data_IF_996659172283
#
_entry.id   IF_996659172283
#
_cell.length_a   1.000
_cell.length_b   1.000
_cell.length_c   1.000
_cell.angle_alpha   90.00
_cell.angle_beta   90.00
_cell.angle_gamma   90.00
#
_symmetry.space_group_name_H-M   'P 1'
#
loop_
_entity.id
_entity.type
_entity.pdbx_description
1 polymer ?
#
# COMPACT_ATOMS: atom_id res chain seq x y z
N UNK A 1 48.96 1.37 13.33
CA UNK A 1 48.34 2.40 13.71
C UNK A 1 46.89 1.51 12.87
N UNK A 2 45.64 1.03 13.34
CA UNK A 2 44.63 0.33 12.74
C UNK A 2 43.72 1.19 11.80
N UNK A 3 44.37 1.09 10.36
CA UNK A 3 42.77 1.94 9.52
C UNK A 3 41.25 1.08 10.10
N UNK A 4 40.82 1.52 10.52
CA UNK A 4 39.07 1.57 10.77
C UNK A 4 38.36 1.58 9.64
N UNK A 5 38.59 0.76 8.48
CA UNK A 5 37.38 0.79 7.33
C UNK A 5 36.64 -0.23 7.32
N UNK A 6 35.22 0.09 7.47
CA UNK A 6 33.95 0.57 7.90
C UNK A 6 33.58 -0.86 6.43
N UNK A 7 33.41 -1.91 6.16
CA UNK A 7 33.29 -2.48 4.64
C UNK A 7 31.98 -2.48 3.99
N UNK A 8 31.27 -1.74 5.19
CA UNK A 8 29.32 -1.62 4.57
C UNK A 8 29.08 -0.99 3.74
N UNK A 9 29.60 0.37 3.37
CA UNK A 9 28.86 1.11 2.32
C UNK A 9 28.51 1.45 0.85
N UNK A 10 28.77 0.35 0.67
CA UNK A 10 28.14 0.03 -0.66
C UNK A 10 27.42 -1.41 -0.94
N UNK A 11 27.26 -2.10 0.42
CA UNK A 11 26.48 -3.52 0.27
C UNK A 11 24.91 -3.09 0.69
N UNK A 12 24.27 -3.94 0.18
CA UNK A 12 22.59 -3.96 0.47
C UNK A 12 22.19 -4.80 0.66
N UNK A 13 21.00 -5.50 1.36
CA UNK A 13 20.72 -6.74 1.27
C UNK A 13 19.08 -6.57 0.57
N UNK A 14 18.69 -7.98 0.01
CA UNK A 14 17.38 -7.58 -0.99
C UNK A 14 16.07 -7.33 0.18
N UNK A 15 15.50 -6.76 0.00
CA UNK A 15 14.00 -6.95 1.01
C UNK A 15 13.45 -8.19 0.59
N UNK A 16 13.57 -8.84 -0.46
CA UNK A 16 12.66 -10.54 -0.53
C UNK A 16 13.08 -11.35 0.04
N UNK A 17 14.64 -11.68 -0.10
CA UNK A 17 15.46 -12.67 -0.23
C UNK A 17 16.76 -12.21 1.04
N UNK A 18 16.95 -11.68 1.14
CA UNK A 18 17.94 -11.50 2.90
C UNK A 18 20.04 -11.88 1.88
N UNK A 19 19.53 -11.69 0.22
CA UNK A 19 20.74 -11.77 -0.26
C UNK A 19 21.46 -10.51 -0.36
N UNK A 20 22.53 -10.46 0.24
CA UNK A 20 23.80 -9.35 0.10
C UNK A 20 24.37 -9.22 -1.68
N UNK A 21 23.65 -7.91 -1.85
CA UNK A 21 24.51 -7.29 -3.16
C UNK A 21 24.98 -6.42 -2.79
N UNK A 22 26.31 -5.70 -3.78
CA UNK A 22 26.95 -4.56 -4.02
C UNK A 22 25.81 -3.79 -4.76
N UNK A 23 25.35 -2.41 -4.84
CA UNK A 23 24.82 -1.18 -5.08
C UNK A 23 25.66 -0.59 -6.25
N UNK A 24 26.08 -0.88 -7.49
CA UNK A 24 26.75 -0.07 -8.10
C UNK A 24 26.04 1.34 -8.10
N UNK A 25 26.40 2.54 -8.91
CA UNK A 25 25.31 3.50 -8.73
C UNK A 25 24.81 3.55 -10.18
N UNK A 26 23.77 3.96 -10.21
CA UNK A 26 22.47 3.38 -11.03
C UNK A 26 22.79 4.65 -12.06
N UNK A 27 22.97 4.48 -12.80
CA UNK A 27 22.52 5.42 -14.14
C UNK A 27 21.39 5.95 -14.80
N UNK A 28 20.87 6.94 -14.75
CA UNK A 28 19.61 7.97 -14.92
C UNK A 28 18.75 7.02 -15.57
N UNK A 29 17.36 6.77 -15.26
CA UNK A 29 16.08 6.29 -15.50
C UNK A 29 16.50 4.51 -15.60
N UNK A 30 17.89 4.17 -14.98
CA UNK A 30 17.70 2.36 -14.68
C UNK A 30 17.33 2.16 -13.39
N UNK A 31 16.85 0.78 -13.26
CA UNK A 31 16.70 0.36 -12.08
C UNK A 31 17.37 -1.15 -11.58
N UNK A 32 17.81 -1.72 -10.65
CA UNK A 32 18.64 -2.80 -10.06
C UNK A 32 17.82 -3.91 -9.36
N UNK A 33 17.18 -4.75 -10.42
CA UNK A 33 16.99 -5.47 -9.46
C UNK A 33 17.57 -6.76 -9.51
N UNK A 34 17.28 -7.91 -8.01
CA UNK A 34 17.64 -9.05 -7.47
C UNK A 34 17.54 -9.79 -8.39
N UNK A 35 19.07 -10.59 -8.81
CA UNK A 35 18.80 -11.42 -9.59
C UNK A 35 18.21 -13.04 -9.09
N UNK A 36 18.18 -12.81 -7.69
CA UNK A 36 17.41 -13.96 -6.83
C UNK A 36 16.10 -14.32 -7.06
N UNK A 37 15.28 -13.32 -6.37
CA UNK A 37 14.07 -13.00 -6.28
C UNK A 37 13.08 -11.87 -7.34
N UNK A 38 14.28 -11.04 -8.31
CA UNK A 38 13.14 -10.29 -9.10
C UNK A 38 13.42 -8.87 -8.29
N UNK A 39 13.22 -8.79 -6.50
CA UNK A 39 12.81 -7.60 -6.07
C UNK A 39 13.75 -6.59 -6.46
N UNK A 40 13.16 -5.18 -6.86
CA UNK A 40 13.84 -3.87 -6.96
C UNK A 40 14.44 -3.14 -6.41
N UNK A 41 15.76 -2.87 -6.06
CA UNK A 41 16.96 -2.96 -4.38
C UNK A 41 17.29 -1.08 -4.82
N UNK A 42 17.39 -0.79 -6.16
CA UNK A 42 17.50 0.57 -6.06
C UNK A 42 16.81 1.39 -7.30
N UNK A 43 16.66 2.51 -7.68
CA UNK A 43 16.08 3.23 -8.93
C UNK A 43 16.87 4.77 -8.73
N UNK A 44 16.89 5.63 -9.60
CA UNK A 44 17.86 7.00 -9.66
C UNK A 44 17.15 7.50 -10.35
N UNK A 45 16.86 8.82 -9.83
CA UNK A 45 16.07 9.85 -10.17
C UNK A 45 16.57 11.39 -10.05
N UNK A 46 16.83 12.14 -11.71
CA UNK A 46 17.17 13.39 -11.62
C UNK A 46 16.61 14.15 -10.77
N UNK A 47 17.27 15.34 -10.07
CA UNK A 47 16.34 16.02 -9.10
C UNK A 47 15.52 15.48 -8.48
N UNK A 48 15.55 14.99 -7.97
CA UNK A 48 14.29 14.38 -7.09
C UNK A 48 14.13 14.69 -5.66
N UNK A 49 14.43 15.38 -4.90
CA UNK A 49 14.35 16.78 -3.97
C UNK A 49 13.49 18.11 -5.20
N UNK A 50 13.90 18.37 -5.81
CA UNK A 50 13.12 19.31 -6.54
C UNK A 50 11.74 18.80 -7.24
N UNK A 51 11.88 17.64 -7.84
CA UNK A 51 10.50 17.46 -8.25
C UNK A 51 9.44 16.81 -7.05
N UNK A 52 9.70 16.13 -6.02
CA UNK A 52 9.00 15.91 -4.66
C UNK A 52 8.46 16.65 -4.07
N UNK A 53 9.22 18.43 -3.84
CA UNK A 53 8.75 19.50 -3.65
C UNK A 53 7.98 20.29 -4.17
N UNK A 54 7.81 20.13 -5.93
CA UNK A 54 7.56 21.13 -6.50
C UNK A 54 5.97 20.08 -7.06
N UNK A 55 6.25 18.88 -7.05
CA UNK A 55 4.47 17.90 -6.81
C UNK A 55 4.06 17.94 -5.71
N UNK A 56 4.58 17.74 -4.50
CA UNK A 56 3.66 18.08 -3.67
C UNK A 56 2.98 19.22 -3.04
N UNK A 57 3.91 20.32 -3.62
CA UNK A 57 3.43 21.42 -2.80
C UNK A 57 1.86 21.85 -3.88
N UNK A 58 2.27 21.45 -5.68
CA UNK A 58 1.04 21.18 -6.22
C UNK A 58 -0.50 20.55 -5.87
N UNK A 59 0.25 19.45 -4.94
CA UNK A 59 -0.77 18.16 -4.56
C UNK A 59 -1.54 18.95 -3.42
N UNK A 60 -1.03 19.62 -2.48
CA UNK A 60 -1.47 20.76 -1.51
C UNK A 60 -2.31 21.66 -1.61
N UNK A 61 -2.12 22.06 -2.70
CA UNK A 61 -2.91 23.29 -3.45
C UNK A 61 -4.21 22.40 -3.61
N UNK A 62 -4.25 21.29 -4.95
CA UNK A 62 -5.53 21.00 -5.52
C UNK A 62 -5.85 20.13 -3.99
N UNK A 63 -5.41 19.50 -3.01
CA UNK A 63 -6.00 18.61 -1.87
C UNK A 63 -7.65 19.27 -1.36
N UNK A 64 -7.19 20.52 -0.95
CA UNK A 64 -8.38 21.36 -0.43
C UNK A 64 -9.93 20.84 -1.15
N UNK A 65 -9.56 21.90 -2.82
CA UNK A 65 -10.61 22.13 -3.42
C UNK A 65 -11.02 20.15 -4.02
N UNK A 66 -10.22 19.35 -4.18
CA UNK A 66 -10.75 17.94 -4.92
C UNK A 66 -11.03 17.25 -3.32
N UNK A 67 -10.90 17.51 -2.19
CA UNK A 67 -12.07 17.54 -0.83
C UNK A 67 -12.84 17.78 -0.40
N UNK A 68 -13.98 18.79 -0.48
CA UNK A 68 -14.52 19.87 -0.48
C UNK A 68 -15.23 20.82 -1.53
N UNK A 69 -15.01 20.79 -2.36
CA UNK A 69 -15.54 20.24 -3.68
C UNK A 69 -16.68 19.89 -4.19
N UNK A 70 -17.85 20.25 -4.71
CA UNK A 70 -18.82 18.97 -5.13
C UNK A 70 -18.04 18.44 -6.56
N UNK A 71 -17.91 17.11 -6.08
CA UNK A 71 -17.69 16.26 -7.45
C UNK A 71 -18.52 16.49 -8.61
N UNK A 72 -19.97 15.93 -8.66
CA UNK A 72 -20.82 16.07 -9.72
C UNK A 72 -22.39 16.61 -8.82
N UNK A 73 -22.67 16.85 -9.55
CA UNK A 73 -24.26 17.31 -9.35
C UNK A 73 -25.39 16.38 -10.32
N UNK A 74 -26.18 15.44 -9.73
CA UNK A 74 -27.22 14.88 -10.16
C UNK A 74 -28.69 15.58 -10.20
N UNK A 75 -28.83 15.81 -11.19
CA UNK A 75 -30.20 16.17 -11.50
C UNK A 75 -30.97 15.14 -11.97
N UNK A 76 -32.04 14.64 -10.93
CA UNK A 76 -33.24 13.91 -11.35
C UNK A 76 -34.42 14.63 -10.75
N UNK A 77 -35.49 14.53 -11.14
CA UNK A 77 -37.18 15.05 -11.15
C UNK A 77 -37.01 16.75 -10.24
N UNK A 78 -36.02 17.20 -11.25
CA UNK A 78 -35.95 18.73 -10.75
C UNK A 78 -35.32 19.58 -9.38
N UNK A 79 -34.50 18.31 -8.43
CA UNK A 79 -33.92 18.02 -7.17
C UNK A 79 -32.36 18.41 -7.83
N UNK A 80 -31.58 19.15 -7.11
CA UNK A 80 -30.00 18.89 -7.21
C UNK A 80 -29.02 18.80 -6.23
N UNK A 81 -29.04 17.25 -6.51
CA UNK A 81 -27.78 16.63 -5.54
C UNK A 81 -26.24 17.00 -5.50
N UNK A 82 -25.79 17.36 -4.32
CA UNK A 82 -24.51 17.72 -4.76
C UNK A 82 -23.48 16.62 -3.94
N UNK A 83 -22.67 16.06 -4.41
CA UNK A 83 -21.41 15.57 -3.87
C UNK A 83 -20.24 15.59 -3.17
N UNK A 84 -19.92 15.75 -2.54
CA UNK A 84 -18.22 15.78 -2.12
C UNK A 84 -18.13 14.67 -1.28
N UNK A 85 -16.36 14.23 -1.72
CA UNK A 85 -15.56 13.40 -0.74
C UNK A 85 -16.26 13.15 1.10
N UNK A 86 -15.80 14.38 0.99
CA UNK A 86 -16.64 14.58 3.01
C UNK A 86 -18.06 14.38 3.02
N UNK A 87 -18.89 14.98 1.90
CA UNK A 87 -20.28 14.66 2.15
C UNK A 87 -20.85 12.64 1.91
N UNK A 88 -19.78 12.46 1.36
CA UNK A 88 -19.82 11.02 1.58
C UNK A 88 -19.67 10.10 2.84
N UNK A 89 -18.33 10.46 3.40
CA UNK A 89 -17.98 10.32 4.77
C UNK A 89 -19.01 10.59 5.82
N UNK A 90 -20.01 11.75 5.53
CA UNK A 90 -20.90 12.25 6.47
C UNK A 90 -22.12 11.69 6.51
N UNK A 91 -22.74 11.03 5.03
CA UNK A 91 -23.74 10.30 4.66
C UNK A 91 -23.74 9.34 5.48
N UNK A 92 -22.41 8.53 5.57
CA UNK A 92 -22.11 7.10 6.47
C UNK A 92 -22.68 7.24 7.49
N UNK A 93 -22.23 8.39 8.23
CA UNK A 93 -22.22 8.61 9.69
C UNK A 93 -23.94 8.81 10.03
N UNK A 94 -24.60 9.65 9.47
CA UNK A 94 -25.95 9.71 9.42
C UNK A 94 -26.95 8.68 9.29
N UNK A 95 -26.42 7.75 8.30
CA UNK A 95 -27.15 6.78 8.09
C UNK A 95 -26.18 5.47 9.19
N UNK A 96 -26.17 5.51 10.05
CA UNK A 96 -25.51 4.63 11.55
C UNK A 96 -24.74 3.68 10.81
N UNK A 97 -23.57 3.90 9.81
CA UNK A 97 -22.47 2.91 9.57
C UNK A 97 -21.29 3.70 9.84
N UNK A 98 -21.32 3.99 11.05
CA UNK A 98 -19.74 4.39 12.20
C UNK A 98 -18.72 3.64 11.55
N UNK A 99 -18.49 2.70 11.95
CA UNK A 99 -17.31 2.12 11.29
C UNK A 99 -17.12 2.26 9.93
N UNK A 100 -17.75 2.18 8.99
CA UNK A 100 -17.55 2.28 7.08
C UNK A 100 -17.07 4.15 7.42
N UNK A 101 -17.76 4.91 8.18
CA UNK A 101 -17.48 6.13 7.71
C UNK A 101 -16.51 6.65 8.88
N UNK A 102 -15.52 5.89 9.88
CA UNK A 102 -14.55 6.61 10.51
C UNK A 102 -13.34 5.92 8.75
N UNK A 103 -13.36 4.64 8.42
CA UNK A 103 -12.26 3.47 7.93
C UNK A 103 -12.37 5.04 6.48
N UNK A 104 -13.43 4.96 6.16
CA UNK A 104 -13.78 6.38 4.59
C UNK A 104 -12.77 6.99 5.14
N UNK A 105 -13.30 8.06 6.15
CA UNK A 105 -12.91 9.56 6.42
C UNK A 105 -11.29 9.35 6.49
N UNK A 106 -10.64 8.17 7.51
CA UNK A 106 -9.19 8.03 7.61
C UNK A 106 -8.81 7.92 6.16
N UNK A 107 -9.10 7.11 5.52
CA UNK A 107 -8.13 6.46 4.58
C UNK A 107 -8.58 7.57 2.84
N UNK A 108 -9.55 7.87 2.99
CA UNK A 108 -9.73 8.97 1.79
C UNK A 108 -9.53 10.40 2.09
N UNK A 109 -9.44 10.54 3.42
CA UNK A 109 -9.47 12.27 3.70
C UNK A 109 -8.23 12.19 4.38
N UNK A 110 -7.94 11.70 5.02
CA UNK A 110 -6.43 11.90 6.73
C UNK A 110 -4.92 11.23 5.96
N UNK A 111 -5.31 9.88 5.02
CA UNK A 111 -4.63 9.74 4.32
C UNK A 111 -3.67 10.00 3.86
N UNK A 112 -4.02 10.41 2.76
CA UNK A 112 -3.87 11.04 1.41
C UNK A 112 -3.34 12.32 1.73
N UNK A 113 -3.84 13.07 2.70
CA UNK A 113 -3.22 14.14 3.10
C UNK A 113 -1.75 14.44 3.62
N UNK A 114 -1.64 13.39 4.42
CA UNK A 114 -0.31 13.09 5.17
C UNK A 114 0.60 12.14 3.81
N UNK A 115 -0.12 11.22 3.04
CA UNK A 115 0.73 11.08 2.12
C UNK A 115 1.32 11.95 0.79
N UNK A 116 0.87 13.39 1.30
CA UNK A 116 1.52 14.49 0.24
C UNK A 116 2.38 15.15 1.33
N UNK A 117 1.98 15.86 2.08
CA UNK A 117 2.18 16.23 3.36
C UNK A 117 3.75 16.20 3.74
N UNK A 118 3.95 14.80 4.29
CA UNK A 118 4.79 14.40 4.92
C UNK A 118 6.27 14.30 3.72
N UNK A 119 6.27 13.85 2.50
CA UNK A 119 7.23 14.50 1.34
C UNK A 119 7.35 16.03 1.08
N UNK A 120 6.27 16.45 1.32
CA UNK A 120 6.40 18.25 1.44
C UNK A 120 7.06 18.61 2.34
N UNK A 121 7.11 18.11 3.57
CA UNK A 121 7.66 19.21 4.89
C UNK A 121 9.44 18.10 4.59
N UNK A 122 9.48 17.05 4.05
CA UNK A 122 10.64 16.41 4.68
C UNK A 122 11.75 17.37 2.97
N UNK A 123 11.05 17.19 2.11
CA UNK A 123 11.70 17.95 1.14
C UNK A 123 12.12 19.28 1.25
N UNK A 124 11.03 20.55 1.75
CA UNK A 124 11.29 21.89 1.94
C UNK A 124 12.71 21.91 3.53
N UNK A 125 12.67 20.96 4.10
CA UNK A 125 13.69 20.75 5.44
C UNK A 125 14.66 20.37 4.49
N UNK A 126 14.83 19.54 3.90
CA UNK A 126 16.17 18.88 3.20
C UNK A 126 16.86 20.62 2.39
N UNK A 127 16.20 20.94 1.37
CA UNK A 127 16.42 22.16 0.47
C UNK A 127 16.68 23.53 1.38
N UNK A 128 15.90 23.52 2.48
CA UNK A 128 16.66 24.54 3.41
C UNK A 128 17.73 23.99 4.81
N UNK A 129 18.19 22.89 4.87
CA UNK A 129 19.62 22.79 4.77
C UNK A 129 18.91 22.40 6.97
N UNK A 130 17.46 22.13 7.25
CA UNK A 130 17.58 21.92 8.01
C UNK A 130 17.21 20.51 8.62
N UNK A 131 18.14 20.24 9.93
CA UNK A 131 17.97 18.44 10.16
C UNK A 131 16.66 18.88 11.60
N UNK A 132 15.30 18.52 11.40
CA UNK A 132 14.78 18.16 12.38
C UNK A 132 14.53 16.81 12.74
N UNK A 133 15.46 16.22 14.04
CA UNK A 133 14.91 15.43 14.40
C UNK A 133 13.45 14.59 14.10
N UNK A 134 12.36 15.62 13.93
CA UNK A 134 10.72 15.17 13.58
C UNK A 134 10.67 14.24 12.37
N UNK A 135 11.71 14.36 11.63
CA UNK A 135 11.61 14.15 10.13
C UNK A 135 11.54 13.14 9.72
N UNK A 136 12.43 11.79 10.97
CA UNK A 136 12.84 10.73 10.97
C UNK A 136 11.74 9.93 11.24
N UNK A 137 10.78 10.00 12.52
CA UNK A 137 9.64 9.46 12.51
C UNK A 137 8.66 9.94 11.45
N UNK A 138 8.21 11.12 10.85
CA UNK A 138 7.44 11.21 9.86
C UNK A 138 7.64 10.28 8.54
N UNK A 139 8.92 10.66 8.15
CA UNK A 139 9.41 9.90 6.69
C UNK A 139 9.34 8.37 7.22
N UNK A 140 9.04 7.59 8.03
CA UNK A 140 8.90 6.61 8.52
C UNK A 140 7.43 5.80 8.51
N UNK A 141 6.53 7.15 8.54
CA UNK A 141 5.32 7.18 9.05
C UNK A 141 4.79 7.18 7.60
N UNK A 142 5.73 7.71 6.94
CA UNK A 142 5.18 7.93 5.12
C UNK A 142 4.94 6.42 4.52
N UNK A 143 5.49 5.87 4.39
CA UNK A 143 5.71 4.09 4.19
C UNK A 143 5.08 3.76 4.62
N UNK A 144 4.24 3.65 5.66
CA UNK A 144 2.82 3.00 6.16
C UNK A 144 2.12 3.30 5.09
N UNK A 145 1.99 4.80 5.56
CA UNK A 145 0.47 5.60 4.56
C UNK A 145 1.10 5.03 2.81
N UNK A 146 1.77 4.69 2.32
CA UNK A 146 2.02 4.31 0.88
C UNK A 146 1.10 3.08 0.92
N UNK A 147 1.34 2.13 2.14
CA UNK A 147 0.68 0.65 2.16
C UNK A 147 -0.76 0.70 2.27
N UNK A 148 -1.07 1.85 2.36
CA UNK A 148 -2.49 2.40 2.99
C UNK A 148 -3.66 3.10 2.06
N UNK A 149 -2.60 3.87 1.44
CA UNK A 149 -3.22 5.12 1.05
C UNK A 149 -3.72 4.76 -0.35
N UNK A 150 -5.07 4.83 -0.84
CA UNK A 150 -5.78 4.50 -1.60
C UNK A 150 -6.76 5.91 -2.92
N UNK A 151 -5.99 6.93 -2.67
CA UNK A 151 -6.73 7.99 -3.55
C UNK A 151 -7.06 7.66 -5.10
N UNK A 152 -6.31 6.72 -5.50
CA UNK A 152 -6.18 6.08 -6.86
C UNK A 152 -7.74 5.14 -7.23
N UNK A 153 -8.36 4.50 -5.78
CA UNK A 153 -9.27 3.29 -5.81
C UNK A 153 -10.36 4.27 -5.78
N UNK A 154 -10.53 5.50 -5.09
CA UNK A 154 -11.54 6.19 -4.44
C UNK A 154 -12.15 7.05 -5.88
N UNK A 155 -10.97 7.63 -6.68
CA UNK A 155 -11.12 7.94 -8.32
C UNK A 155 -11.86 6.38 -9.01
N UNK A 156 -11.64 5.70 -9.16
CA UNK A 156 -11.94 4.19 -9.58
C UNK A 156 -13.85 4.10 -9.37
N UNK A 157 -13.99 4.47 -7.88
CA UNK A 157 -15.14 3.88 -7.29
C UNK A 157 -16.04 5.32 -8.00
N UNK A 158 -15.60 6.38 -8.02
CA UNK A 158 -16.76 7.63 -8.30
C UNK A 158 -16.70 7.15 -9.80
N UNK A 159 -15.90 6.98 -10.65
CA UNK A 159 -16.22 6.70 -12.15
C UNK A 159 -17.20 5.62 -12.75
N UNK A 160 -16.82 4.69 -11.88
CA UNK A 160 -17.76 3.27 -11.67
C UNK A 160 -19.51 3.93 -11.56
N UNK A 161 -19.48 4.72 -10.23
CA UNK A 161 -20.82 5.27 -9.86
C UNK A 161 -20.98 6.34 -11.21
N UNK A 162 -20.51 6.96 -11.50
CA UNK A 162 -20.35 8.02 -12.74
C UNK A 162 -21.08 7.10 -13.59
N UNK A 163 -20.53 5.72 -14.39
CA UNK A 163 -20.98 5.66 -15.33
C UNK A 163 -22.38 4.76 -15.17
N UNK A 164 -22.51 4.18 -13.99
CA UNK A 164 -24.25 3.61 -13.94
C UNK A 164 -24.66 4.95 -13.97
N UNK A 165 -24.87 5.71 -13.18
CA UNK A 165 -25.48 6.81 -12.96
C UNK A 165 -26.07 7.50 -14.30
N UNK A 166 -25.22 7.59 -15.58
CA UNK A 166 -25.31 8.12 -16.40
C UNK A 166 -26.67 7.91 -17.45
N UNK A 167 -27.28 6.34 -16.99
CA UNK A 167 -28.38 5.83 -17.13
C UNK A 167 -29.41 6.72 -16.80
N UNK A 168 -29.10 6.90 -15.77
CA UNK A 168 -30.67 7.22 -15.15
C UNK A 168 -30.95 9.12 -15.05
N UNK A 169 -29.79 9.45 -14.96
CA UNK A 169 -29.77 10.45 -14.41
C UNK A 169 -29.21 11.57 -15.59
N UNK A 170 -28.96 12.97 -15.72
CA UNK A 170 -28.28 14.07 -16.19
C UNK A 170 -26.95 14.64 -15.26
N UNK A 171 -26.00 13.94 -15.35
CA UNK A 171 -24.35 14.26 -14.59
C UNK A 171 -23.72 15.63 -14.94
N UNK A 172 -23.75 17.01 -13.85
CA UNK A 172 -22.94 17.90 -13.87
C UNK A 172 -21.30 17.72 -13.49
N UNK A 173 -20.43 17.54 -14.50
CA UNK A 173 -18.91 17.57 -13.57
C UNK A 173 -18.97 18.73 -13.18
N UNK A 174 -18.31 19.12 -11.37
CA UNK A 174 -17.97 20.11 -11.06
C UNK A 174 -16.23 20.16 -11.27
N UNK A 175 -16.18 21.47 -10.70
CA UNK A 175 -14.46 21.53 -10.49
C UNK A 175 -13.89 20.54 -9.74
N UNK A 176 -14.23 20.38 -8.45
CA UNK A 176 -14.10 19.43 -7.60
C UNK A 176 -13.53 17.91 -8.30
N UNK A 177 -13.91 17.44 -9.10
CA UNK A 177 -13.94 16.07 -10.31
C UNK A 177 -12.44 16.25 -11.08
N UNK A 178 -11.96 17.38 -11.41
CA UNK A 178 -10.94 17.71 -11.93
C UNK A 178 -9.78 18.04 -11.18
N UNK A 179 -10.15 18.70 -9.83
CA UNK A 179 -8.97 18.62 -8.59
C UNK A 179 -9.12 17.14 -8.10
N UNK A 180 -9.80 16.45 -8.47
CA UNK A 180 -9.55 14.73 -7.56
C UNK A 180 -8.63 14.27 -8.59
N UNK A 181 -8.85 14.42 -9.92
CA UNK A 181 -8.09 13.33 -10.66
C UNK A 181 -6.90 14.42 -11.11
N UNK A 182 -6.77 15.61 -10.54
CA UNK A 182 -5.22 16.10 -10.80
C UNK A 182 -4.85 15.60 -9.04
N UNK A 183 -5.05 15.88 -7.92
CA UNK A 183 -4.84 15.40 -7.03
C UNK A 183 -3.90 13.87 -6.83
N UNK A 184 -5.00 13.08 -7.63
CA UNK A 184 -4.32 11.51 -7.93
C UNK A 184 -2.94 11.15 -8.81
N UNK A 185 -3.36 11.92 -9.84
CA UNK A 185 -1.94 12.15 -10.53
C UNK A 185 -0.84 12.24 -10.00
N UNK A 186 -0.89 13.77 -9.16
CA UNK A 186 0.05 14.47 -8.73
C UNK A 186 0.73 13.29 -7.22
N UNK A 187 -0.76 12.75 -6.33
CA UNK A 187 0.01 11.97 -5.77
C UNK A 187 0.82 11.11 -5.90
N UNK A 188 0.38 9.79 -7.55
CA UNK A 188 1.44 8.85 -7.94
C UNK A 188 2.44 9.03 -8.65
N UNK A 189 2.81 10.80 -8.99
CA UNK A 189 3.98 11.45 -9.46
C UNK A 189 4.90 11.54 -8.58
N UNK A 190 4.58 11.58 -7.03
CA UNK A 190 5.17 12.23 -5.76
C UNK A 190 5.84 10.80 -5.53
N UNK A 191 5.01 9.65 -5.50
CA UNK A 191 5.81 8.17 -5.08
C UNK A 191 6.80 7.78 -6.00
N UNK A 192 6.43 8.11 -7.34
CA UNK A 192 7.39 7.53 -8.03
C UNK A 192 8.76 8.38 -7.99
N UNK A 193 8.38 9.94 -8.34
CA UNK A 193 9.66 10.44 -7.82
C UNK A 193 10.35 10.30 -6.65
N UNK A 194 10.06 10.06 -5.51
CA UNK A 194 10.83 10.10 -4.14
C UNK A 194 11.79 9.26 -4.18
N UNK A 195 13.17 9.19 -3.99
CA UNK A 195 14.15 8.25 -4.20
C UNK A 195 14.32 8.23 -2.65
N UNK A 196 13.75 7.27 -1.95
CA UNK A 196 13.59 6.47 -0.80
C UNK A 196 15.21 7.16 -0.17
N UNK A 197 16.06 5.80 -1.02
CA UNK A 197 17.79 6.00 -0.62
C UNK A 197 18.61 7.28 -0.16
N UNK A 198 18.04 8.24 -1.37
CA UNK A 198 18.72 9.45 -1.49
C UNK A 198 17.88 10.51 -0.27
N UNK A 199 17.13 10.39 0.14
CA UNK A 199 16.13 11.08 1.05
C UNK A 199 16.83 10.49 2.95
N UNK A 200 17.20 9.38 2.55
CA UNK A 200 17.40 8.52 3.82
C UNK A 200 18.73 9.27 4.24
N UNK A 201 19.40 8.94 2.92
CA UNK A 201 21.68 9.30 3.03
C UNK A 201 21.05 10.46 3.59
N UNK A 202 20.40 11.73 2.73
CA UNK A 202 20.54 13.63 3.28
C UNK A 202 20.12 13.46 4.67
N UNK A 203 19.13 12.85 5.14
CA UNK A 203 18.22 13.29 6.52
C UNK A 203 19.83 12.46 7.76
N UNK A 204 20.49 11.83 7.56
CA UNK A 204 21.82 11.38 7.69
C UNK A 204 22.43 12.11 8.11
N UNK A 205 23.07 12.26 6.65
CA UNK A 205 24.72 12.79 6.77
C UNK A 205 24.77 14.71 5.89
N UNK A 206 23.37 15.15 5.72
CA UNK A 206 23.00 16.55 5.72
C UNK A 206 23.59 17.22 4.06
N UNK A 207 24.74 16.68 3.46
CA UNK A 207 25.35 17.47 2.24
C UNK A 207 25.19 16.26 1.29
N UNK A 208 25.16 16.49 -0.09
CA UNK A 208 25.76 15.56 -1.40
C UNK A 208 26.90 15.24 -1.26
N UNK A 209 28.00 16.50 -0.86
CA UNK A 209 29.44 16.29 -0.94
C UNK A 209 29.97 14.67 -0.08
N UNK A 210 29.47 13.86 -0.14
CA UNK A 210 30.08 12.50 0.15
C UNK A 210 29.61 11.50 -1.01
N UNK A 211 28.82 11.37 -1.67
CA UNK A 211 28.19 10.18 -2.66
C UNK A 211 29.56 10.76 -4.04
N UNK A 212 30.27 11.65 -4.21
CA UNK A 212 31.35 11.30 -5.25
C UNK A 212 32.70 10.70 -4.88
N UNK A 213 32.75 11.02 -3.56
CA UNK A 213 34.35 10.38 -2.67
C UNK A 213 34.04 8.63 -2.53
N UNK A 214 33.34 8.77 -1.87
CA UNK A 214 32.71 7.39 -1.55
C UNK A 214 32.71 6.07 -2.59
N UNK A 215 32.36 6.60 -3.73
CA UNK A 215 31.91 5.73 -4.92
C UNK A 215 33.44 5.50 -5.59
N UNK A 216 34.27 6.54 -5.66
CA UNK A 216 35.63 6.77 -6.35
C UNK A 216 36.67 6.26 -5.55
N UNK A 217 36.67 6.23 -4.00
CA UNK A 217 37.60 5.56 -3.56
C UNK A 217 37.69 3.87 -2.77
N UNK A 218 36.57 3.47 -3.50
CA UNK A 218 36.41 1.99 -3.82
C UNK A 218 36.59 1.22 -5.14
N UNK A 219 37.84 1.35 -4.67
CA UNK A 219 39.44 0.49 -6.06
C UNK A 219 38.65 -1.16 -5.57
N UNK A 220 37.64 -1.65 -5.55
CA UNK A 220 37.26 -3.06 -4.61
C UNK A 220 38.15 -3.77 -6.00
N UNK A 221 39.80 -4.31 -5.72
CA UNK A 221 40.11 -5.43 -6.43
C UNK A 221 39.05 -6.20 -6.12
N UNK A 222 37.75 -6.72 -7.32
CA UNK A 222 37.35 -8.17 -7.28
C UNK A 222 38.46 -9.16 -7.34
N UNK A 223 38.83 -9.84 -5.85
CA UNK A 223 39.34 -11.29 -5.94
C UNK A 223 38.46 -12.20 -6.66
N UNK A 224 38.46 -12.67 -7.75
CA UNK A 224 38.11 -14.13 -7.94
C UNK A 224 38.02 -14.91 -7.33
N UNK A 225 37.11 -15.27 -6.61
CA UNK A 225 36.80 -16.45 -5.89
C UNK A 225 35.25 -17.43 -6.02
N UNK A 226 34.57 -18.01 -6.64
CA UNK A 226 33.35 -18.18 -7.68
C UNK A 226 32.34 -19.12 -6.41
N UNK A 227 31.28 -18.93 -6.42
CA UNK A 227 29.67 -19.89 -6.01
C UNK A 227 29.19 -20.12 -4.43
N UNK A 228 30.04 -18.61 -3.74
CA UNK A 228 29.10 -18.03 -2.44
C UNK A 228 27.79 -17.39 -2.72
N UNK A 229 26.77 -17.52 -3.11
CA UNK A 229 25.68 -16.33 -2.65
C UNK A 229 25.37 -15.99 -1.67
N UNK A 230 25.90 -15.10 -0.73
CA UNK A 230 25.96 -15.12 0.61
C UNK A 230 24.76 -14.23 1.23
N UNK A 231 23.85 -14.50 2.02
CA UNK A 231 23.10 -13.86 2.62
C UNK A 231 23.36 -13.17 3.74
N UNK A 232 22.60 -11.59 3.78
CA UNK A 232 23.29 -10.86 5.13
C UNK A 232 23.40 -11.26 6.89
N UNK A 233 21.90 -12.47 6.49
CA UNK A 233 22.04 -13.08 8.01
C UNK A 233 23.08 -13.66 8.18
N UNK A 234 23.70 -14.58 7.12
CA UNK A 234 24.64 -15.34 7.20
C UNK A 234 25.99 -14.70 7.84
N UNK A 235 26.77 -13.41 7.38
CA UNK A 235 27.40 -12.49 7.75
C UNK A 235 26.88 -11.76 8.90
N UNK A 236 25.80 -12.04 9.78
CA UNK A 236 25.77 -11.19 11.06
C UNK A 236 25.44 -10.01 11.03
N UNK A 237 24.93 -9.27 9.28
CA UNK A 237 24.34 -8.12 9.15
C UNK A 237 22.61 -8.26 9.12
N UNK A 238 22.14 -7.31 9.53
CA UNK A 238 21.22 -6.93 9.59
C UNK A 238 20.10 -5.89 8.72
N UNK A 239 19.22 -5.78 8.10
CA UNK A 239 18.38 -4.56 7.13
C UNK A 239 17.37 -3.75 7.92
N UNK A 240 17.79 -2.66 8.59
CA UNK A 240 16.32 -2.34 8.74
C UNK A 240 15.18 -2.09 7.98
N UNK A 241 14.44 -2.68 8.30
CA UNK A 241 13.02 -2.73 7.54
C UNK A 241 12.30 -1.53 7.47
N UNK A 242 12.60 -0.41 8.02
CA UNK A 242 11.72 0.93 7.73
C UNK A 242 12.80 1.98 6.78
N UNK A 243 13.83 1.86 7.48
CA UNK A 243 14.89 2.84 6.65
C UNK A 243 16.31 2.19 5.24
N UNK A 244 16.20 0.95 5.39
CA UNK A 244 16.61 0.36 4.70
C UNK A 244 18.40 -0.12 4.90
N UNK A 245 18.83 0.24 6.34
CA UNK A 245 20.44 0.80 6.52
C UNK A 245 20.71 -0.82 7.25
N UNK A 246 21.52 -1.32 6.68
CA UNK A 246 22.36 -2.15 7.13
C UNK A 246 23.32 -2.08 8.33
N UNK A 247 23.52 -2.91 9.30
CA UNK A 247 23.69 -2.77 10.90
C UNK A 247 24.40 -4.29 11.05
N UNK A 248 25.26 -4.38 11.40
CA UNK A 248 26.04 -5.04 12.10
C UNK A 248 25.21 -6.24 13.49
N UNK A 249 24.96 -7.22 13.18
CA UNK A 249 24.48 -7.69 14.64
C UNK A 249 25.35 -7.78 15.45
N UNK A 250 24.44 -7.44 16.92
CA UNK A 250 25.23 -8.08 18.29
C UNK A 250 24.22 -9.00 19.20
N UNK A 251 24.55 -8.45 20.54
CA UNK A 251 24.53 -9.88 21.18
C UNK A 251 22.73 -9.12 21.94
N UNK A 252 22.63 -8.11 21.94
CA UNK A 252 21.40 -7.44 22.39
C UNK A 252 20.43 -7.30 21.40
N UNK A 253 19.05 -7.01 21.51
CA UNK A 253 18.47 -5.98 21.33
C UNK A 253 18.99 -4.44 20.57
N UNK A 254 19.43 -4.54 19.49
CA UNK A 254 19.85 -3.06 18.46
C UNK A 254 17.86 -2.62 18.49
N UNK A 255 18.35 -1.06 17.93
CA UNK A 255 18.15 -0.38 17.45
C UNK A 255 18.49 0.23 16.35
N UNK A 256 17.81 0.50 15.20
CA UNK A 256 18.72 1.08 13.96
C UNK A 256 18.78 2.54 14.28
N UNK A 257 19.94 3.03 14.34
CA UNK A 257 21.54 4.23 14.62
C UNK A 257 20.40 5.33 13.36
N UNK A 258 19.86 5.03 12.49
CA UNK A 258 19.62 6.20 11.34
C UNK A 258 17.66 6.03 11.53
N UNK A 259 16.56 5.34 12.30
CA UNK A 259 15.68 5.58 12.25
C UNK A 259 15.11 4.58 13.81
N UNK A 260 15.70 4.70 14.62
CA UNK A 260 15.46 4.02 15.97
C UNK A 260 14.36 2.87 15.74
N UNK A 261 14.14 2.35 15.01
CA UNK A 261 13.39 1.20 14.69
C UNK A 261 14.11 -0.27 15.14
N UNK A 262 13.14 -1.05 15.93
CA UNK A 262 13.96 -2.54 16.33
C UNK A 262 14.36 -3.18 14.85
N UNK A 263 15.97 -3.44 15.25
CA UNK A 263 16.29 -4.44 14.71
C UNK A 263 16.20 -5.79 14.90
N UNK A 264 16.08 -6.61 13.84
CA UNK A 264 15.68 -7.98 13.80
C UNK A 264 16.16 -8.73 12.52
N UNK A 265 16.50 -10.17 12.91
CA UNK A 265 16.80 -10.82 11.27
C UNK A 265 16.00 -11.48 10.38
N UNK A 266 14.90 -11.98 11.19
CA UNK A 266 13.66 -11.82 10.64
C UNK A 266 12.05 -11.22 11.92
N UNK A 267 10.97 -10.53 10.98
CA UNK A 267 9.81 -9.87 11.21
C UNK A 267 9.79 -11.47 12.74
N UNK A 268 9.51 -11.28 14.11
CA UNK A 268 9.61 -11.85 15.13
C UNK A 268 7.93 -12.82 14.92
N UNK A 269 7.66 -13.78 15.21
CA UNK A 269 6.01 -14.37 15.11
C UNK A 269 5.30 -13.94 13.64
N UNK A 270 5.94 -13.42 12.44
CA UNK A 270 5.62 -13.54 11.41
C UNK A 270 4.72 -14.21 11.56
N UNK A 271 5.22 -16.13 10.85
CA UNK A 271 4.22 -16.88 10.67
C UNK A 271 3.01 -16.70 11.38
N UNK A 272 3.10 -17.11 12.92
CA UNK A 272 1.98 -17.18 13.55
C UNK A 272 1.00 -16.56 13.48
N UNK A 273 1.40 -15.29 13.38
CA UNK A 273 0.57 -13.73 13.52
C UNK A 273 -0.43 -13.59 11.77
N UNK A 274 0.86 -14.24 10.82
CA UNK A 274 0.16 -14.56 9.33
C UNK A 274 -0.97 -15.59 8.94
N UNK A 275 -0.29 -16.59 9.75
CA UNK A 275 -1.55 -17.96 10.40
C UNK A 275 -3.01 -17.45 11.00
N UNK A 276 -2.81 -16.60 11.90
CA UNK A 276 -3.91 -16.65 12.42
C UNK A 276 -4.84 -15.47 11.49
N UNK A 277 -4.29 -14.50 10.91
CA UNK A 277 -4.87 -13.37 10.02
C UNK A 277 -5.23 -14.06 8.93
N UNK A 278 -5.07 -14.87 8.34
CA UNK A 278 -5.05 -15.83 7.26
C UNK A 278 -6.44 -16.67 7.70
N UNK A 279 -6.53 -17.67 8.68
CA UNK A 279 -7.60 -17.94 9.14
C UNK A 279 -8.85 -17.00 9.48
N UNK A 280 -8.26 -16.03 10.13
CA UNK A 280 -9.50 -14.77 10.73
C UNK A 280 -10.42 -14.47 9.24
N UNK A 281 -9.52 -14.51 8.27
CA UNK A 281 -9.89 -13.92 7.27
C UNK A 281 -11.16 -14.78 6.47
N UNK A 282 -10.71 -16.40 6.40
CA UNK A 282 -11.25 -17.18 5.86
C UNK A 282 -12.20 -17.77 6.48
N UNK A 283 -12.60 -17.79 7.63
CA UNK A 283 -13.95 -17.77 8.63
C UNK A 283 -15.19 -16.30 8.63
N UNK A 284 -14.25 -14.94 8.42
CA UNK A 284 -14.67 -13.64 7.85
C UNK A 284 -15.55 -13.80 6.63
N UNK A 285 -15.11 -14.55 5.54
CA UNK A 285 -14.95 -14.54 4.22
C UNK A 285 -16.60 -15.29 3.76
N UNK A 286 -16.72 -16.10 4.63
CA UNK A 286 -17.91 -16.86 4.40
C UNK A 286 -19.49 -15.74 5.21
N UNK A 287 -19.48 -15.19 6.38
CA UNK A 287 -20.55 -14.19 6.41
C UNK A 287 -20.17 -13.52 5.61
N UNK A 288 -19.42 -12.52 5.08
CA UNK A 288 -19.30 -11.63 4.06
C UNK A 288 -19.87 -12.03 2.52
N UNK A 289 -20.31 -13.31 2.25
CA UNK A 289 -20.59 -13.32 0.86
C UNK A 289 -22.19 -13.82 1.38
N UNK A 290 -22.41 -14.04 2.27
CA UNK A 290 -23.70 -14.86 2.45
C UNK A 290 -24.84 -13.58 3.03
N UNK A 291 -24.33 -13.09 3.88
CA UNK A 291 -25.12 -11.84 4.46
C UNK A 291 -25.05 -10.98 3.05
N UNK A 292 -26.28 -10.01 3.33
CA UNK A 292 -26.76 -8.85 2.31
C UNK A 292 -25.84 -7.71 2.70
N UNK A 293 -25.53 -7.60 1.59
CA UNK A 293 -24.14 -6.37 1.35
C UNK A 293 -25.57 -4.88 1.93
N UNK A 294 -26.64 -5.02 0.77
CA UNK A 294 -27.39 -3.81 0.47
C UNK A 294 -28.82 -4.27 1.13
N UNK A 295 -29.35 -3.38 1.57
CA UNK A 295 -30.91 -3.84 1.63
C UNK A 295 -31.55 -2.31 1.42
N UNK A 296 -32.57 -2.49 0.32
CA UNK A 296 -33.10 -1.25 -0.55
C UNK A 296 -34.61 -1.72 -0.23
N UNK A 297 -35.22 -0.55 0.61
CA UNK A 297 -36.62 -0.28 1.06
C UNK A 297 -37.34 0.43 0.00
N UNK A 298 -38.26 -0.11 -0.50
CA UNK A 298 -39.17 0.36 -1.23
C UNK A 298 -40.57 -0.04 -0.64
N UNK A 299 -41.32 1.20 -0.78
CA UNK A 299 -42.94 1.35 0.05
C UNK A 299 -42.97 0.81 1.49
N UNK A 300 -41.55 0.57 2.07
CA UNK A 300 -41.13 0.04 3.55
C UNK A 300 -41.25 -1.49 3.06
N UNK A 301 -41.52 -2.14 2.13
CA UNK A 301 -41.06 -3.32 1.89
C UNK A 301 -39.20 -3.63 1.96
N UNK A 302 -38.36 -4.36 2.81
CA UNK A 302 -36.97 -4.34 2.62
C UNK A 302 -36.76 -5.46 1.58
N UNK A 303 -36.07 -5.00 0.82
CA UNK A 303 -35.49 -6.20 -0.31
C UNK A 303 -33.95 -6.53 -0.31
N UNK A 304 -33.56 -7.40 0.14
CA UNK A 304 -31.65 -7.60 0.63
C UNK A 304 -31.10 -8.52 -0.68
N UNK A 305 -30.33 -7.82 -0.61
CA UNK A 305 -29.35 -8.34 -1.53
C UNK A 305 -27.79 -8.42 -1.31
N UNK A 306 -27.47 -9.94 -1.32
CA UNK A 306 -25.56 -10.54 -1.08
C UNK A 306 -24.98 -9.79 -2.24
N UNK A 307 -23.59 -9.34 -2.11
CA UNK A 307 -22.94 -9.45 -3.23
C UNK A 307 -23.09 -10.16 -4.71
N UNK A 308 -23.78 -11.69 -4.23
CA UNK A 308 -23.93 -12.41 -5.49
C UNK A 308 -24.97 -12.63 -6.48
N UNK A 309 -25.98 -12.18 -5.47
CA UNK A 309 -27.20 -11.00 -6.29
C UNK A 309 -27.20 -9.95 -6.99
N UNK A 310 -26.03 -9.05 -6.63
CA UNK A 310 -25.80 -8.22 -6.93
C UNK A 310 -24.94 -8.30 -8.37
N UNK A 311 -24.00 -9.33 -7.88
CA UNK A 311 -23.35 -9.61 -9.43
C UNK A 311 -24.30 -9.87 -10.58
N UNK A 312 -25.28 -11.24 -10.35
CA UNK A 312 -26.33 -11.83 -11.06
C UNK A 312 -27.50 -10.83 -11.76
N UNK A 313 -27.48 -9.55 -10.69
CA UNK A 313 -28.44 -8.52 -11.57
C UNK A 313 -27.47 -7.56 -12.13
N UNK A 314 -26.11 -7.66 -12.24
CA UNK A 314 -26.21 -6.66 -13.16
C UNK A 314 -24.84 -7.63 -14.74
N UNK A 315 -25.05 -8.68 -14.63
CA UNK A 315 -24.40 -9.26 -15.65
C UNK A 315 -26.40 -9.63 -16.72
N UNK A 316 -27.57 -9.74 -15.90
CA UNK A 316 -28.51 -9.53 -16.37
C UNK A 316 -29.22 -8.70 -16.89
N UNK A 317 -28.95 -7.75 -16.25
CA UNK A 317 -29.66 -6.35 -17.03
C UNK A 317 -28.38 -5.35 -17.77
N UNK A 318 -27.63 -6.08 -18.66
CA UNK A 318 -26.60 -5.82 -19.77
C UNK A 318 -25.88 -4.96 -19.82
N UNK A 319 -25.18 -4.58 -18.09
CA UNK A 319 -23.81 -3.88 -17.51
C UNK A 319 -22.58 -5.10 -17.55
N UNK A 320 -22.34 -6.14 -18.29
CA UNK A 320 -21.62 -7.03 -17.99
C UNK A 320 -19.99 -6.86 -17.43
N UNK A 321 -19.72 -5.96 -18.03
CA UNK A 321 -18.65 -4.97 -17.51
C UNK A 321 -18.58 -4.53 -15.95
N UNK A 322 -19.82 -3.84 -15.25
CA UNK A 322 -19.60 -3.75 -13.88
C UNK A 322 -19.72 -5.39 -13.45
N UNK A 323 -20.41 -6.11 -13.60
CA UNK A 323 -20.60 -7.44 -13.17
C UNK A 323 -19.28 -7.90 -12.92
N UNK A 324 -18.60 -7.64 -14.00
CA UNK A 324 -17.44 -8.50 -14.12
C UNK A 324 -16.75 -8.08 -13.33
N UNK A 325 -16.66 -6.31 -12.88
CA UNK A 325 -15.46 -5.67 -11.43
C UNK A 325 -15.79 -6.28 -10.70
N UNK A 326 -17.22 -6.30 -10.23
CA UNK A 326 -17.23 -6.70 -9.05
C UNK A 326 -17.07 -8.27 -8.59
N UNK A 327 -17.24 -9.07 -9.58
CA UNK A 327 -16.69 -10.39 -9.18
C UNK A 327 -15.36 -10.35 -8.75
N UNK A 328 -14.60 -9.94 -9.98
CA UNK A 328 -13.14 -9.48 -9.25
C UNK A 328 -12.54 -9.42 -8.39
N UNK A 329 -13.23 -8.18 -7.60
CA UNK A 329 -12.81 -7.57 -7.06
C UNK A 329 -13.41 -8.16 -5.57
N UNK A 330 -14.46 -8.38 -5.29
CA UNK A 330 -15.42 -8.65 -4.02
C UNK A 330 -14.93 -10.43 -3.68
N UNK A 331 -14.91 -11.04 -5.02
CA UNK A 331 -14.81 -12.43 -4.53
C UNK A 331 -13.40 -13.31 -4.94
N UNK A 332 -12.74 -12.74 -6.13
CA UNK A 332 -11.59 -13.90 -6.98
C UNK A 332 -10.35 -12.93 -6.22
N UNK A 333 -10.27 -11.58 -5.57
CA UNK A 333 -9.26 -11.00 -5.20
C UNK A 333 -8.45 -11.43 -3.82
N UNK A 334 -10.16 -11.33 -2.85
CA UNK A 334 -10.03 -11.95 -1.41
C UNK A 334 -9.16 -13.43 -1.49
N UNK A 335 -10.26 -14.24 -2.00
CA UNK A 335 -9.91 -15.62 -2.53
C UNK A 335 -8.46 -15.79 -3.06
N UNK A 336 -7.82 -15.46 -3.51
CA UNK A 336 -6.64 -15.39 -4.42
C UNK A 336 -5.48 -15.29 -3.53
N UNK A 337 -5.83 -13.78 -2.55
CA UNK A 337 -4.99 -13.40 -1.27
C UNK A 337 -5.05 -14.77 -0.10
N UNK A 338 -5.81 -15.10 0.02
CA UNK A 338 -6.18 -16.55 0.79
C UNK A 338 -5.19 -17.30 0.77
N UNK A 339 -5.97 -17.96 -0.85
CA UNK A 339 -5.06 -19.13 -0.97
C UNK A 339 -3.61 -19.03 -1.23
N UNK A 340 -2.87 -18.36 -1.80
CA UNK A 340 -1.92 -17.77 -2.06
C UNK A 340 -1.42 -17.60 -0.70
N UNK A 341 -1.60 -17.05 -0.17
CA UNK A 341 -1.00 -17.38 1.44
C UNK A 341 -0.93 -18.24 1.90
N UNK A 342 -2.01 -18.94 2.16
CA UNK A 342 -1.97 -20.33 2.64
C UNK A 342 -1.04 -21.50 1.95
N UNK A 343 -0.93 -21.31 0.56
CA UNK A 343 0.03 -21.92 0.05
C UNK A 343 1.54 -21.35 0.19
N UNK A 344 1.81 -20.36 0.35
CA UNK A 344 3.23 -20.02 1.20
C UNK A 344 3.34 -20.56 2.33
N UNK A 345 2.40 -20.02 3.34
CA UNK A 345 2.60 -20.90 4.14
C UNK A 345 2.69 -22.55 4.70
N UNK A 346 2.00 -23.67 4.21
CA UNK A 346 1.86 -24.67 3.76
C UNK A 346 3.79 -24.61 3.01
N UNK A 347 4.23 -24.43 2.31
CA UNK A 347 5.53 -24.52 1.78
C UNK A 347 6.41 -24.38 2.84
N UNK A 348 6.62 -23.29 3.42
CA UNK A 348 7.38 -22.85 4.75
C UNK A 348 7.56 -24.10 5.86
N UNK A 349 6.23 -24.76 5.68
CA UNK A 349 6.09 -25.57 6.80
C UNK A 349 6.41 -26.85 6.39
N UNK A 350 6.10 -27.23 5.37
CA UNK A 350 6.56 -28.56 4.47
C UNK A 350 7.95 -28.71 4.38
N UNK A 351 9.12 -27.38 4.38
CA UNK A 351 10.23 -26.94 4.02
C UNK A 351 10.89 -27.45 3.02
N UNK A 352 10.13 -27.46 1.96
CA UNK A 352 10.43 -27.88 0.56
C UNK A 352 10.52 -26.65 -0.51
N UNK A 353 12.31 -26.94 -0.94
CA UNK A 353 12.29 -25.92 -2.22
C UNK A 353 12.02 -25.29 -3.41
N UNK A 354 11.05 -26.43 -3.79
CA UNK A 354 10.35 -26.42 -5.08
C UNK A 354 9.47 -25.07 -5.66
N UNK A 355 9.87 -24.53 -6.50
CA UNK A 355 9.49 -23.22 -6.84
C UNK A 355 8.94 -22.33 -6.36
N UNK A 356 10.72 -21.97 -5.87
CA UNK A 356 10.62 -20.40 -4.32
C UNK A 356 10.75 -19.26 -5.59
N UNK A 357 10.80 -18.93 -6.42
CA UNK A 357 10.60 -18.04 -7.34
C UNK A 357 9.75 -17.48 -7.99
N UNK A 358 8.81 -18.69 -8.18
CA UNK A 358 7.41 -18.63 -8.52
C UNK A 358 6.45 -18.22 -7.29
N UNK A 359 6.96 -18.53 -6.06
CA UNK A 359 6.28 -18.40 -5.15
C UNK A 359 6.57 -16.61 -4.65
N UNK A 360 7.82 -16.13 -4.75
CA UNK A 360 8.08 -15.13 -4.35
C UNK A 360 7.48 -14.31 -5.64
N UNK A 361 7.59 -14.20 -6.88
CA UNK A 361 6.32 -13.90 -7.56
C UNK A 361 4.86 -13.83 -7.36
N UNK A 362 4.42 -14.75 -6.73
CA UNK A 362 2.87 -14.75 -6.28
C UNK A 362 2.59 -13.52 -5.16
N UNK A 363 3.91 -14.27 -4.41
CA UNK A 363 3.74 -12.86 -2.80
C UNK A 363 3.66 -11.58 -3.43
N UNK A 364 4.82 -10.95 -4.35
CA UNK A 364 4.44 -9.59 -4.80
C UNK A 364 3.19 -9.00 -5.48
N UNK A 365 2.92 -10.46 -6.94
CA UNK A 365 1.45 -10.30 -6.92
C UNK A 365 0.44 -9.94 -6.11
N UNK A 366 0.57 -10.85 -4.78
CA UNK A 366 -0.51 -10.39 -3.79
C UNK A 366 -0.21 -9.34 -2.99
N UNK A 367 1.05 -8.85 -2.96
CA UNK A 367 0.97 -7.40 -2.06
C UNK A 367 0.44 -6.15 -3.27
N UNK A 368 0.88 -6.85 -4.56
CA UNK A 368 0.12 -5.86 -5.91
C UNK A 368 -1.41 -5.36 -6.01
N UNK A 369 -2.27 -6.66 -6.03
CA UNK A 369 -3.61 -6.33 -6.01
C UNK A 369 -3.37 -5.85 -4.07
N UNK A 370 -3.23 -6.08 -3.29
CA UNK A 370 -3.16 -5.78 -2.18
C UNK A 370 -3.59 -4.49 -2.21
N UNK A 371 -3.02 -3.76 -2.71
CA UNK A 371 -3.24 -1.97 -2.47
C UNK A 371 -4.53 -1.67 -3.37
N UNK A 372 -5.30 -2.22 -4.47
CA UNK A 372 -6.97 -2.58 -4.93
C UNK A 372 -7.92 -3.63 -3.73
N UNK A 373 -7.68 -3.82 -2.96
CA UNK A 373 -8.41 -4.50 -2.39
C UNK A 373 -9.79 -4.55 -1.57
N UNK A 374 -9.80 -2.83 -1.50
CA UNK A 374 -10.83 -1.71 -0.56
C UNK A 374 -11.70 -1.16 -1.86
N UNK A 375 -11.28 -1.47 -3.49
CA UNK A 375 -12.48 -0.71 -4.25
C UNK A 375 -13.86 -0.87 -4.04
N UNK A 376 -14.29 -2.41 -3.30
CA UNK A 376 -15.02 -2.85 -3.58
C UNK A 376 -16.17 -1.81 -2.44
N UNK A 377 -15.58 -2.13 -1.67
CA UNK A 377 -16.19 -1.48 -0.09
C UNK A 377 -16.42 0.48 -0.53
N UNK A 378 -15.95 1.14 -1.37
CA UNK A 378 -16.18 2.18 -1.38
C UNK A 378 -17.03 2.61 -2.68
N UNK A 379 -16.95 1.65 -3.94
CA UNK A 379 -17.88 1.50 -4.53
C UNK A 379 -19.28 1.57 -4.46
N UNK A 380 -19.33 0.46 -3.60
CA UNK A 380 -20.62 0.43 -2.84
C UNK A 380 -21.30 1.45 -2.27
N UNK A 381 -20.67 2.08 -1.41
CA UNK A 381 -20.78 2.83 -0.46
C UNK A 381 -21.07 4.29 -0.80
N UNK A 382 -19.96 4.40 -2.08
CA UNK A 382 -20.37 5.56 -3.21
C UNK A 382 -21.97 5.65 -3.39
N UNK A 383 -22.18 4.46 -4.03
CA UNK A 383 -23.24 4.06 -4.69
C UNK A 383 -24.59 4.15 -3.55
N UNK A 384 -24.58 3.79 -2.42
CA UNK A 384 -25.24 3.96 -1.45
C UNK A 384 -26.17 5.62 -1.33
N UNK A 385 -24.86 6.24 -1.25
CA UNK A 385 -24.83 7.77 -0.62
C UNK A 385 -25.79 8.56 -1.97
N UNK A 386 -25.31 8.01 -3.62
CA UNK A 386 -25.53 8.48 -4.46
C UNK A 386 -27.07 8.04 -5.40
N UNK A 387 -27.56 6.70 -4.71
CA UNK A 387 -28.60 6.59 -4.98
C UNK A 387 -29.71 6.59 -4.53
N UNK A 388 -29.72 7.24 -2.96
CA UNK A 388 -30.25 7.17 -1.57
C UNK A 388 -31.25 8.50 -1.99
N UNK A 389 -32.58 8.36 -2.82
CA UNK A 389 -33.34 9.54 -3.26
C UNK A 389 -34.47 10.17 -1.40
N UNK A 390 -34.14 9.58 -0.60
CA UNK A 390 -34.44 9.43 0.76
C UNK A 390 -36.24 8.39 0.45
N UNK A 391 -37.19 9.81 0.43
CA UNK A 391 -38.85 9.00 1.11
C UNK A 391 -39.22 8.19 -0.07
N UNK A 392 -38.47 8.32 -1.53
CA UNK A 392 -38.80 6.88 -2.39
C UNK A 392 -38.27 5.63 -2.41
N UNK A 393 -36.56 5.61 -2.47
CA UNK A 393 -35.94 4.74 -1.94
C UNK A 393 -35.15 4.79 -0.72
N UNK A 394 -34.93 4.39 0.07
CA UNK A 394 -34.03 4.23 1.35
C UNK A 394 -33.57 2.98 1.34
N UNK A 395 -31.66 3.09 1.13
CA UNK A 395 -30.86 2.13 1.07
C UNK A 395 -29.99 2.26 2.10
N UNK A 396 -30.14 1.13 2.70
CA UNK A 396 -29.01 0.81 4.18
C UNK A 396 -28.06 -0.34 3.74
N UNK A 397 -26.65 -0.20 3.73
CA UNK A 397 -25.75 -1.10 3.54
C UNK A 397 -25.73 -2.07 5.06
N UNK A 398 -26.19 -3.50 4.81
CA UNK A 398 -26.73 -4.73 5.61
C UNK A 398 -25.30 -5.15 6.30
N UNK A 399 -25.33 -6.18 7.08
CA UNK A 399 -24.72 -6.29 8.02
C UNK A 399 -23.23 -7.17 7.14
N UNK A 400 -23.43 -7.55 5.69
CA UNK A 400 -22.38 -8.32 4.96
C UNK A 400 -21.10 -6.87 4.80
N UNK A 401 -21.72 -6.05 4.29
CA UNK A 401 -20.38 -5.07 4.06
C UNK A 401 -19.04 -4.77 5.39
N UNK A 402 -20.01 -4.84 6.72
CA UNK A 402 -18.79 -4.99 7.99
C UNK A 402 -17.94 -5.97 8.01
N UNK A 403 -18.45 -7.34 8.09
CA UNK A 403 -17.61 -8.67 7.37
C UNK A 403 -16.23 -8.56 6.55
N UNK A 404 -17.22 -8.12 5.26
CA UNK A 404 -16.52 -7.90 3.90
C UNK A 404 -15.25 -7.10 4.35
N UNK A 405 -15.41 -6.24 4.91
CA UNK A 405 -14.18 -4.50 5.59
C UNK A 405 -13.50 -5.43 6.19
N UNK A 406 -13.81 -6.02 6.74
CA UNK A 406 -12.87 -7.04 8.17
C UNK A 406 -11.77 -7.95 7.34
N UNK A 407 -12.32 -8.81 6.46
CA UNK A 407 -11.68 -9.53 5.67
C UNK A 407 -10.96 -8.65 5.00
N UNK A 408 -10.99 -7.56 3.88
CA UNK A 408 -10.43 -7.15 3.23
C UNK A 408 -8.73 -6.52 4.57
N UNK A 409 -9.01 -5.97 5.42
CA UNK A 409 -8.31 -5.65 7.08
C UNK A 409 -7.36 -7.03 7.04
N UNK A 410 -7.78 -7.75 7.64
CA UNK A 410 -7.57 -9.17 7.79
C UNK A 410 -6.28 -9.63 7.11
N UNK A 411 -6.77 -9.71 5.27
CA UNK A 411 -5.86 -10.20 4.49
C UNK A 411 -4.56 -8.96 4.11
N UNK A 412 -4.88 -8.04 4.58
CA UNK A 412 -3.83 -6.44 4.15
C UNK A 412 -3.11 -6.55 5.23
N UNK A 413 -3.23 -6.95 6.33
CA UNK A 413 -2.41 -7.16 7.80
C UNK A 413 -1.69 -8.25 7.31
N UNK A 414 -2.11 -9.47 6.82
CA UNK A 414 -1.64 -10.91 6.88
C UNK A 414 0.00 -10.51 5.83
N UNK A 415 -0.68 -9.55 4.55
CA UNK A 415 0.14 -9.72 3.52
C UNK A 415 1.73 -8.55 4.28
N UNK A 416 1.04 -7.95 4.63
CA UNK A 416 2.09 -6.66 5.90
C UNK A 416 2.96 -7.28 6.07
N UNK A 417 2.30 -8.06 7.76
CA UNK A 417 3.22 -8.74 8.70
C UNK A 417 4.08 -10.02 8.03
N UNK A 418 3.42 -10.32 6.92
CA UNK A 418 4.32 -11.51 6.18
C UNK A 418 6.04 -11.20 5.79
N UNK A 419 6.89 -11.96 6.44
CA UNK A 419 8.25 -11.62 6.01
C UNK A 419 8.35 -12.73 4.85
N UNK A 420 8.79 -11.71 3.37
CA UNK A 420 9.23 -13.20 2.40
C UNK A 420 10.52 -13.24 2.47
N UNK A 421 11.38 -13.14 3.12
CA UNK A 421 12.76 -13.66 3.55
C UNK A 421 12.75 -14.60 3.72
N UNK A 422 11.57 -15.66 4.57
CA UNK A 422 11.59 -16.92 5.35
C UNK A 422 10.98 -17.81 4.82
N UNK A 423 10.41 -17.50 3.31
CA UNK A 423 10.41 -18.75 2.20
C UNK A 423 12.00 -18.72 2.06
N UNK A 424 12.91 -18.08 1.78
CA UNK A 424 14.35 -18.58 1.18
C UNK A 424 15.08 -19.01 2.27
N UNK A 425 15.13 -19.12 3.38
CA UNK A 425 15.60 -19.56 4.71
C UNK A 425 15.99 -21.49 4.58
N UNK A 426 14.66 -21.93 3.73
CA UNK A 426 14.86 -23.28 3.23
C UNK A 426 15.86 -23.68 2.58
N UNK A 427 16.69 -22.84 1.55
CA UNK A 427 17.71 -22.91 0.77
C UNK A 427 18.73 -22.24 1.52
N UNK A 428 18.93 -20.90 1.98
CA UNK A 428 20.00 -20.55 3.25
C UNK A 428 19.54 -20.54 4.35
N UNK A 429 19.45 -21.52 5.56
CA UNK A 429 19.61 -21.37 7.02
C UNK A 429 20.18 -20.44 7.77
N UNK A 430 19.12 -19.92 8.62
CA UNK A 430 19.92 -19.25 9.60
C UNK A 430 21.10 -19.95 10.48
N UNK A 431 22.06 -19.53 10.59
CA UNK A 431 23.05 -19.90 11.51
C UNK A 431 22.33 -20.31 12.86
N UNK A 432 22.35 -21.66 13.59
CA UNK A 432 21.91 -21.08 14.96
C UNK A 432 22.20 -20.65 16.55
N UNK A 433 21.01 -20.01 16.59
CA UNK A 433 21.81 -19.41 17.72
C UNK A 433 21.17 -17.49 17.75
N UNK A 434 20.24 -17.48 16.33
CA UNK A 434 20.10 -15.73 15.37
C UNK A 434 18.55 -16.31 15.70
N UNK A 435 17.98 -15.15 16.47
CA UNK A 435 16.39 -15.70 16.76
C UNK A 435 15.84 -14.85 15.12
N UNK A 436 14.88 -16.69 15.19
CA UNK A 436 13.77 -16.66 14.61
C UNK A 436 12.65 -15.48 14.63
#
# INVERSE_FOLDING_TARGET
MQSNENPTSSLTACPGCDLLIPVPAVPDGHYIACGRCGTTLSKSYINSIDRVLALSFAGLLLYLPAMFLPLMTLSSLGLKERGSVVDTCIGFYQNGYVVVSIITFVTAVIVPFLKIFIPFLTAVSLKLGRRAKVLIPSFKLHKHLEEWGMVEIYLLGILITLIKMGDVASIDFNLGFFCFIGLVLLSMAVSVSIDRRLFWYLLEHGETSGIDEEIQLLGIRFHDSPKLVQTAANLSLMRCHDCGKLVKAGPDKQECPRCDSSLHFRTQKSLSITWALVITSLILFFPANMLPIMQVDFLGVPDRSTILDGIIYFFTHGSIGIGLIILIASILVPLYKIIGLVIILLTIHSGKNRQLKQKSKMFRFIEFIGRWSMLDIFVVAILTVLVDFGFLTSIHTAPGATYFCLVVIATMSAAIVFDPRILWDACDPLKPGKSR
#
